data_IF_439522846995
#
_entry.id   IF_439522846995
#
_cell.length_a   1.000
_cell.length_b   1.000
_cell.length_c   1.000
_cell.angle_alpha   90.00
_cell.angle_beta   90.00
_cell.angle_gamma   90.00
#
_symmetry.space_group_name_H-M   'P 1'
#
loop_
_entity.id
_entity.type
_entity.pdbx_description
1 polymer ?
#
# COMPACT_ATOMS: atom_id res chain seq x y z
N UNK A 1 11.55 -35.77 -32.93
CA UNK A 1 12.47 -37.01 -32.84
C UNK A 1 12.49 -37.40 -31.85
N UNK A 2 12.50 -38.41 -30.88
CA UNK A 2 12.35 -38.74 -29.62
C UNK A 2 13.56 -39.24 -29.26
N UNK A 3 14.53 -38.93 -27.88
CA UNK A 3 15.35 -39.71 -27.73
C UNK A 3 15.60 -41.29 -27.44
N UNK A 4 16.31 -41.66 -27.21
CA UNK A 4 16.60 -43.13 -27.07
C UNK A 4 15.91 -43.69 -25.37
N UNK A 5 15.93 -42.84 -24.51
CA UNK A 5 15.49 -43.03 -23.43
C UNK A 5 14.47 -42.54 -23.26
N UNK A 6 13.45 -41.71 -24.05
CA UNK A 6 12.08 -41.51 -23.96
C UNK A 6 11.65 -42.29 -24.75
N UNK A 7 12.22 -42.60 -25.62
CA UNK A 7 11.64 -44.17 -26.78
C UNK A 7 11.37 -45.35 -25.41
N UNK A 8 12.40 -46.07 -24.62
CA UNK A 8 11.93 -46.66 -23.73
C UNK A 8 10.90 -46.20 -22.66
N UNK A 9 10.80 -44.77 -22.06
CA UNK A 9 9.97 -44.56 -20.88
C UNK A 9 8.47 -44.80 -21.57
N UNK A 10 8.43 -43.87 -23.36
CA UNK A 10 7.12 -44.28 -23.48
C UNK A 10 6.79 -45.66 -24.27
N UNK A 11 7.72 -47.07 -24.13
CA UNK A 11 7.04 -48.40 -24.43
C UNK A 11 6.74 -48.83 -22.57
N UNK A 12 7.49 -48.65 -22.08
CA UNK A 12 7.06 -48.99 -20.59
C UNK A 12 5.80 -48.44 -19.77
N UNK A 13 5.90 -47.18 -20.38
CA UNK A 13 4.30 -46.91 -20.14
C UNK A 13 3.55 -47.38 -20.58
N UNK A 14 3.54 -47.50 -22.42
CA UNK A 14 2.51 -48.16 -22.93
C UNK A 14 2.32 -49.28 -22.59
N UNK A 15 3.29 -50.34 -21.89
CA UNK A 15 3.11 -51.72 -21.75
C UNK A 15 2.20 -52.08 -19.78
N UNK A 16 2.70 -50.48 -18.90
CA UNK A 16 2.22 -50.58 -18.14
C UNK A 16 0.91 -50.54 -18.37
N UNK A 17 0.12 -49.79 -19.21
CA UNK A 17 -1.01 -48.51 -19.69
C UNK A 17 -1.71 -50.18 -20.31
N UNK A 18 -1.38 -50.52 -20.87
CA UNK A 18 -1.82 -52.11 -21.50
C UNK A 18 -2.12 -53.24 -20.31
N UNK A 19 -1.08 -53.30 -19.64
CA UNK A 19 -0.90 -54.47 -18.38
C UNK A 19 -2.10 -53.82 -17.64
N UNK A 20 -2.34 -53.02 -16.73
CA UNK A 20 -3.31 -52.55 -15.90
C UNK A 20 -4.69 -51.83 -16.17
N UNK A 21 -4.90 -51.08 -17.32
CA UNK A 21 -5.57 -50.21 -17.47
C UNK A 21 -6.71 -50.95 -18.36
N UNK A 22 -6.02 -51.84 -19.47
CA UNK A 22 -6.81 -52.91 -20.16
C UNK A 22 -7.00 -54.01 -20.26
N UNK A 23 -8.48 -54.14 -19.84
CA UNK A 23 -8.69 -55.92 -18.97
C UNK A 23 -8.95 -56.57 -20.24
N UNK A 24 -9.27 -56.21 -21.83
CA UNK A 24 -9.59 -56.93 -23.10
C UNK A 24 -7.70 -57.50 -23.24
N UNK A 25 -6.60 -56.65 -23.55
CA UNK A 25 -5.29 -57.08 -23.48
C UNK A 25 -5.12 -58.31 -22.77
N UNK A 26 -5.29 -57.69 -21.12
CA UNK A 26 -4.99 -59.03 -20.05
C UNK A 26 -5.51 -60.52 -20.06
N UNK A 27 -7.26 -60.19 -20.52
CA UNK A 27 -8.07 -61.57 -21.16
C UNK A 27 -6.80 -62.43 -21.98
N UNK A 28 -6.68 -61.39 -22.97
CA UNK A 28 -5.78 -62.12 -23.74
C UNK A 28 -4.46 -62.47 -23.88
N UNK A 29 -3.73 -61.94 -23.37
CA UNK A 29 -2.20 -62.23 -22.11
C UNK A 29 -2.86 -63.75 -21.60
N UNK A 30 -3.84 -63.59 -20.90
CA UNK A 30 -4.11 -64.44 -19.90
C UNK A 30 -4.19 -65.92 -20.86
N UNK A 31 -5.41 -65.77 -21.93
CA UNK A 31 -5.34 -66.71 -22.95
C UNK A 31 -4.16 -67.02 -23.50
N UNK A 32 -3.17 -66.92 -23.67
CA UNK A 32 -1.74 -66.93 -24.23
C UNK A 32 -1.21 -67.41 -23.26
N UNK A 33 -1.31 -67.62 -21.89
CA UNK A 33 -0.51 -68.36 -21.40
C UNK A 33 -1.09 -69.45 -20.87
N UNK A 34 -2.33 -69.45 -20.56
CA UNK A 34 -2.80 -71.04 -20.36
C UNK A 34 -2.98 -71.82 -21.52
N UNK A 35 -3.06 -71.03 -23.04
CA UNK A 35 -2.73 -71.76 -24.04
C UNK A 35 -0.93 -72.80 -24.16
N UNK A 36 0.04 -71.74 -23.24
CA UNK A 36 1.45 -71.91 -23.08
C UNK A 36 1.40 -73.66 -22.05
N UNK A 37 0.86 -73.13 -20.87
CA UNK A 37 0.70 -73.86 -20.02
C UNK A 37 0.08 -75.14 -20.43
N UNK A 38 -1.32 -75.16 -21.17
CA UNK A 38 -1.33 -76.49 -21.62
C UNK A 38 -0.71 -77.26 -22.65
N UNK A 39 0.35 -76.49 -23.48
CA UNK A 39 1.49 -77.26 -24.26
C UNK A 39 2.69 -77.65 -23.62
N UNK A 40 2.84 -76.92 -22.68
CA UNK A 40 3.74 -77.60 -22.12
C UNK A 40 3.71 -79.22 -20.96
N UNK A 41 2.06 -79.38 -20.94
CA UNK A 41 1.60 -80.23 -20.05
C UNK A 41 1.46 -81.31 -20.68
N UNK A 42 1.26 -81.23 -22.57
CA UNK A 42 1.49 -82.16 -23.51
C UNK A 42 2.22 -82.66 -23.80
N UNK A 43 3.05 -81.41 -23.62
CA UNK A 43 4.69 -81.64 -24.43
C UNK A 43 5.19 -82.91 -23.16
N UNK A 44 5.06 -82.53 -21.84
CA UNK A 44 5.72 -83.52 -20.77
C UNK A 44 4.97 -84.89 -20.59
N UNK A 45 3.60 -85.14 -20.79
CA UNK A 45 2.53 -86.33 -21.10
C UNK A 45 3.30 -87.15 -21.95
N UNK A 46 3.33 -86.60 -23.30
CA UNK A 46 3.91 -87.13 -24.22
C UNK A 46 5.74 -87.92 -23.86
N UNK A 47 6.76 -86.90 -23.06
CA UNK A 47 7.85 -87.17 -22.64
C UNK A 47 8.22 -88.69 -22.12
N UNK A 48 7.22 -87.91 -21.08
CA UNK A 48 7.10 -89.01 -19.46
C UNK A 48 6.78 -90.47 -20.52
N UNK A 49 5.88 -91.21 -21.03
CA UNK A 49 5.44 -92.19 -22.04
C UNK A 49 6.37 -93.22 -22.66
N UNK A 50 7.51 -92.82 -22.03
CA UNK A 50 8.92 -92.96 -23.20
C UNK A 50 9.98 -94.23 -22.12
N UNK A 51 9.41 -94.36 -20.94
CA UNK A 51 10.18 -95.10 -19.55
C UNK A 51 8.75 -95.87 -18.79
N UNK A 52 9.18 -97.46 -19.49
CA UNK A 52 7.99 -98.51 -18.99
C UNK A 52 6.74 -98.09 -19.63
N UNK A 53 6.64 -99.92 -19.77
CA UNK A 53 5.38 -100.53 -20.35
C UNK A 53 4.72 -99.24 -21.63
N UNK A 54 4.17 -100.47 -22.94
CA UNK A 54 3.66 -100.38 -24.19
C UNK A 54 2.17 -99.32 -23.86
N UNK A 55 2.09 -98.15 -24.74
CA UNK A 55 0.99 -97.29 -24.84
C UNK A 55 0.43 -97.77 -25.56
N UNK A 56 -0.46 -98.69 -25.28
CA UNK A 56 -1.67 -98.96 -26.31
C UNK A 56 -2.65 -97.72 -26.98
N UNK A 57 -2.66 -96.49 -26.11
CA UNK A 57 -2.88 -95.02 -26.69
C UNK A 57 -1.48 -94.10 -26.55
N UNK A 58 -0.98 -93.63 -27.60
CA UNK A 58 -0.25 -92.30 -27.02
C UNK A 58 -1.50 -91.46 -27.38
N UNK A 59 -2.42 -90.84 -26.45
CA UNK A 59 -3.46 -90.11 -25.55
C UNK A 59 -3.00 -89.68 -24.90
N UNK A 60 -2.88 -88.06 -24.99
CA UNK A 60 -3.11 -86.76 -24.19
C UNK A 60 -3.90 -87.17 -23.36
N UNK A 61 -4.00 -87.21 -22.01
CA UNK A 61 -4.76 -87.09 -20.49
C UNK A 61 -6.61 -86.97 -21.40
N UNK A 62 -7.96 -87.50 -21.27
CA UNK A 62 -8.64 -87.07 -21.55
C UNK A 62 -9.06 -85.57 -20.75
N UNK A 63 -8.70 -85.15 -19.83
CA UNK A 63 -9.03 -83.56 -19.23
C UNK A 63 -8.06 -82.39 -19.95
N UNK A 64 -7.18 -82.94 -20.54
CA UNK A 64 -6.40 -82.10 -21.27
C UNK A 64 -6.97 -81.88 -22.86
N UNK A 65 -7.04 -83.12 -22.86
CA UNK A 65 -8.08 -82.94 -24.36
C UNK A 65 -9.36 -81.96 -24.28
N UNK A 66 -10.01 -82.03 -23.27
CA UNK A 66 -11.38 -81.02 -22.83
C UNK A 66 -11.12 -79.79 -22.50
N UNK A 67 -9.63 -79.66 -21.74
CA UNK A 67 -8.79 -78.51 -21.70
C UNK A 67 -8.66 -77.48 -23.15
N UNK A 68 -8.22 -78.50 -23.98
CA UNK A 68 -8.18 -77.97 -25.71
C UNK A 68 -8.86 -77.45 -26.49
N UNK A 69 -10.48 -78.00 -26.31
CA UNK A 69 -11.77 -77.60 -27.16
C UNK A 69 -11.98 -76.27 -26.22
N UNK A 70 -11.93 -75.95 -24.69
CA UNK A 70 -12.60 -74.94 -24.01
C UNK A 70 -11.39 -74.27 -24.68
N UNK A 71 -10.26 -74.32 -24.96
CA UNK A 71 -9.48 -73.18 -25.03
C UNK A 71 -9.39 -72.35 -26.68
N UNK A 72 -10.28 -73.71 -27.71
CA UNK A 72 -10.52 -73.47 -29.01
C UNK A 72 -11.55 -72.36 -28.63
N UNK A 73 -12.39 -72.63 -28.51
CA UNK A 73 -13.95 -71.79 -27.74
C UNK A 73 -13.74 -70.44 -27.63
N UNK A 74 -12.96 -70.58 -26.29
CA UNK A 74 -11.84 -69.19 -26.21
C UNK A 74 -11.50 -68.22 -27.06
N UNK A 75 -10.62 -68.85 -27.53
CA UNK A 75 -9.18 -68.43 -28.38
C UNK A 75 -10.62 -67.86 -29.60
N UNK A 76 -11.31 -68.51 -29.85
CA UNK A 76 -12.31 -67.63 -31.27
C UNK A 76 -13.29 -66.85 -30.63
N UNK A 77 -13.45 -67.01 -29.41
CA UNK A 77 -14.19 -65.33 -29.15
C UNK A 77 -13.68 -64.57 -28.71
N UNK A 78 -12.24 -64.78 -28.55
CA UNK A 78 -11.35 -63.75 -28.27
C UNK A 78 -10.55 -62.93 -29.04
N UNK A 79 -10.26 -63.96 -29.96
CA UNK A 79 -10.13 -63.53 -31.76
C UNK A 79 -11.04 -62.50 -32.11
N UNK A 80 -12.52 -62.64 -32.21
CA UNK A 80 -13.55 -61.92 -32.57
C UNK A 80 -13.61 -60.59 -31.66
N UNK A 81 -13.41 -60.43 -30.12
CA UNK A 81 -13.58 -59.43 -29.17
C UNK A 81 -12.24 -58.87 -29.59
N UNK A 82 -10.97 -59.33 -29.93
CA UNK A 82 -9.82 -58.33 -29.53
C UNK A 82 -9.82 -57.76 -31.32
N UNK A 83 -10.10 -57.95 -32.19
CA UNK A 83 -10.61 -57.75 -33.46
C UNK A 83 -11.38 -56.35 -33.00
N UNK A 84 -12.60 -56.61 -32.68
CA UNK A 84 -13.44 -55.14 -32.35
C UNK A 84 -13.14 -54.55 -31.67
N UNK A 85 -12.15 -54.72 -30.77
CA UNK A 85 -11.23 -53.70 -29.87
C UNK A 85 -9.90 -53.14 -30.56
N UNK A 86 -9.14 -53.41 -31.32
CA UNK A 86 -8.77 -52.74 -32.27
C UNK A 86 -9.34 -52.26 -33.37
N UNK A 87 -10.39 -52.18 -33.75
CA UNK A 87 -11.24 -51.73 -34.80
C UNK A 87 -11.88 -49.98 -33.85
N UNK A 88 -11.99 -50.72 -32.47
CA UNK A 88 -12.85 -49.35 -31.41
C UNK A 88 -11.14 -48.20 -31.10
N UNK A 89 -10.22 -49.28 -31.27
CA UNK A 89 -9.13 -48.02 -30.55
C UNK A 89 -8.50 -47.29 -31.91
N UNK A 90 -9.09 -47.86 -33.29
CA UNK A 90 -8.43 -47.13 -34.46
C UNK A 90 -9.05 -46.26 -35.04
N UNK A 91 -10.75 -46.61 -34.59
CA UNK A 91 -11.96 -45.56 -34.32
C UNK A 91 -11.47 -44.49 -33.80
N UNK A 92 -11.33 -44.53 -32.58
CA UNK A 92 -10.97 -43.77 -31.34
C UNK A 92 -9.59 -42.51 -31.97
N UNK A 93 -8.51 -43.70 -32.16
CA UNK A 93 -7.60 -42.47 -33.14
C UNK A 93 -7.64 -42.00 -34.20
N UNK A 94 -8.39 -42.20 -34.87
CA UNK A 94 -8.89 -41.49 -36.10
C UNK A 94 -9.85 -40.07 -35.60
N UNK A 95 -10.78 -40.56 -35.03
CA UNK A 95 -11.74 -39.31 -34.23
C UNK A 95 -10.70 -38.33 -33.55
N UNK A 96 -9.63 -38.84 -32.91
CA UNK A 96 -8.63 -37.88 -32.07
C UNK A 96 -8.04 -37.26 -33.20
N UNK A 97 -8.08 -38.16 -34.28
CA UNK A 97 -7.08 -36.68 -35.31
C UNK A 97 -7.59 -36.07 -35.93
N UNK A 98 -9.21 -36.21 -35.96
CA UNK A 98 -9.88 -34.98 -36.88
C UNK A 98 -10.50 -34.38 -35.63
N UNK A 99 -10.74 -34.81 -34.42
CA UNK A 99 -11.11 -33.81 -33.10
C UNK A 99 -10.03 -33.87 -32.73
N UNK A 100 -9.32 -32.82 -32.65
CA UNK A 100 -8.33 -32.25 -31.57
C UNK A 100 -8.87 -31.36 -30.42
N UNK A 101 -8.49 -32.16 -29.38
CA UNK A 101 -9.49 -31.94 -27.78
C UNK A 101 -8.77 -30.56 -28.05
N UNK A 102 -10.55 -30.36 -27.44
CA UNK A 102 -10.70 -28.60 -26.93
C UNK A 102 -10.00 -28.35 -25.76
N UNK A 103 -9.16 -29.04 -24.96
CA UNK A 103 -8.50 -29.27 -24.21
C UNK A 103 -7.04 -28.22 -24.40
N UNK A 104 -6.65 -28.48 -25.84
CA UNK A 104 -5.55 -27.93 -26.29
C UNK A 104 -5.92 -25.92 -26.31
N UNK A 105 -7.23 -25.87 -27.48
CA UNK A 105 -7.88 -24.63 -27.22
C UNK A 105 -7.95 -24.11 -25.94
N UNK A 106 -8.75 -24.42 -24.92
CA UNK A 106 -8.86 -24.00 -23.85
C UNK A 106 -7.20 -23.86 -22.71
N UNK A 107 -6.65 -24.83 -23.07
CA UNK A 107 -5.29 -24.65 -22.39
C UNK A 107 -4.43 -22.96 -23.09
N UNK A 108 -4.38 -23.25 -24.15
CA UNK A 108 -3.56 -22.52 -25.27
C UNK A 108 -5.02 -20.67 -24.65
N UNK A 109 -6.45 -20.44 -24.76
CA UNK A 109 -6.98 -19.61 -24.39
C UNK A 109 -6.34 -19.00 -22.50
N UNK A 110 -6.39 -20.04 -21.73
CA UNK A 110 -5.19 -19.99 -20.60
C UNK A 110 -4.19 -19.18 -20.50
N UNK A 111 -3.49 -19.98 -21.48
CA UNK A 111 -2.30 -19.33 -21.56
C UNK A 111 -1.86 -17.96 -22.03
N UNK A 112 -2.76 -17.45 -22.64
CA UNK A 112 -3.07 -16.29 -23.28
C UNK A 112 -3.67 -15.34 -22.55
N UNK A 113 -4.66 -15.37 -21.87
CA UNK A 113 -5.17 -14.90 -20.05
C UNK A 113 -4.23 -14.50 -19.62
N UNK A 114 -3.80 -15.57 -18.70
CA UNK A 114 -2.49 -15.79 -17.79
C UNK A 114 -1.23 -14.31 -18.29
N UNK A 115 -1.15 -15.23 -19.82
CA UNK A 115 -0.02 -14.01 -20.42
C UNK A 115 -0.12 -12.42 -20.19
N UNK A 116 -1.17 -12.02 -20.86
CA UNK A 116 -2.38 -10.62 -20.69
C UNK A 116 -2.01 -10.53 -19.31
N UNK A 117 -2.31 -10.97 -18.13
CA UNK A 117 -2.67 -10.39 -16.79
C UNK A 117 -1.06 -10.30 -16.37
N UNK A 118 -0.04 -11.10 -16.80
CA UNK A 118 1.16 -11.12 -16.14
C UNK A 118 1.69 -9.80 -17.03
N UNK A 119 1.44 -9.16 -18.49
CA UNK A 119 2.19 -8.09 -18.73
C UNK A 119 1.22 -6.53 -18.28
N UNK A 120 0.10 -6.95 -17.75
CA UNK A 120 -0.71 -5.86 -16.80
C UNK A 120 0.07 -5.83 -15.37
N UNK A 121 0.21 -6.80 -14.84
CA UNK A 121 1.26 -6.78 -13.47
C UNK A 121 2.38 -6.02 -14.07
N UNK A 122 3.37 -6.63 -14.99
CA UNK A 122 4.67 -6.01 -15.24
C UNK A 122 4.55 -4.68 -15.53
N UNK A 123 3.27 -4.18 -16.10
CA UNK A 123 3.08 -2.54 -16.40
C UNK A 123 3.07 -1.85 -15.14
N UNK A 124 1.94 -2.42 -14.50
CA UNK A 124 1.31 -1.92 -12.95
C UNK A 124 2.89 -1.89 -11.88
N UNK A 125 3.67 -2.92 -12.20
CA UNK A 125 4.97 -2.53 -11.22
C UNK A 125 5.83 -1.38 -11.95
N UNK A 126 5.75 -1.22 -13.62
CA UNK A 126 6.88 -0.48 -13.95
C UNK A 126 5.98 1.20 -13.26
N UNK A 127 4.42 1.46 -13.47
CA UNK A 127 3.92 2.38 -12.97
C UNK A 127 4.69 3.13 -11.49
N UNK A 128 4.19 1.31 -10.47
CA UNK A 128 4.57 2.03 -9.15
C UNK A 128 6.21 2.07 -9.16
N UNK A 129 6.94 1.54 -10.23
CA UNK A 129 8.19 1.75 -9.83
C UNK A 129 8.79 3.45 -10.53
N UNK A 130 8.39 3.77 -11.71
CA UNK A 130 8.21 5.21 -12.09
C UNK A 130 7.57 5.84 -11.54
N UNK A 131 6.71 6.27 -11.22
CA UNK A 131 5.71 7.18 -10.45
C UNK A 131 5.46 7.11 -9.19
N UNK A 132 4.56 5.80 -8.45
CA UNK A 132 4.58 5.67 -6.78
C UNK A 132 5.71 5.90 -6.27
N UNK A 133 6.62 5.42 -6.38
CA UNK A 133 8.35 4.90 -5.46
C UNK A 133 8.73 6.21 -5.53
N UNK A 134 9.31 7.06 -6.43
CA UNK A 134 9.56 8.47 -6.64
C UNK A 134 8.33 9.52 -5.91
N UNK A 135 7.22 9.26 -6.18
CA UNK A 135 6.23 10.08 -4.96
C UNK A 135 6.58 10.04 -4.12
N UNK A 136 6.40 8.56 -3.59
CA UNK A 136 6.74 8.25 -2.25
C UNK A 136 7.78 9.09 -1.87
N UNK A 137 8.72 8.62 -2.29
CA UNK A 137 10.13 9.10 -2.56
C UNK A 137 10.18 10.80 -1.80
N UNK A 138 9.47 11.72 -2.93
CA UNK A 138 9.41 12.87 -2.14
C UNK A 138 8.72 13.17 -1.28
N UNK A 139 7.28 12.58 -1.36
CA UNK A 139 6.69 12.72 0.16
C UNK A 139 7.04 12.32 1.45
N UNK A 140 8.44 11.41 1.11
CA UNK A 140 8.96 10.91 2.47
C UNK A 140 9.88 11.62 2.62
N UNK A 141 10.36 12.35 1.74
CA UNK A 141 11.88 13.27 1.72
C UNK A 141 10.61 15.02 1.98
N UNK A 142 9.59 15.63 1.68
CA UNK A 142 8.56 16.48 2.60
C UNK A 142 8.33 16.25 3.70
N UNK A 143 7.97 15.01 3.86
CA UNK A 143 7.83 14.72 5.31
C UNK A 143 9.48 14.55 6.22
N UNK A 144 10.01 14.19 5.94
CA UNK A 144 11.28 14.27 6.43
C UNK A 144 12.17 15.97 6.51
N UNK A 145 11.84 16.90 5.49
CA UNK A 145 11.89 17.99 5.33
C UNK A 145 11.29 18.57 6.43
N UNK A 146 9.77 18.54 6.73
CA UNK A 146 8.70 18.71 7.47
C UNK A 146 9.19 18.72 9.07
N UNK A 147 9.47 17.30 8.95
CA UNK A 147 9.66 16.53 10.61
C UNK A 147 11.04 17.75 11.07
N UNK A 148 12.00 17.58 10.44
CA UNK A 148 13.53 18.37 10.11
C UNK A 148 13.15 19.64 10.56
N UNK A 149 12.25 20.33 10.01
CA UNK A 149 11.77 21.55 10.02
C UNK A 149 11.27 21.74 11.51
N UNK A 150 10.10 21.04 11.79
CA UNK A 150 9.18 20.56 12.64
C UNK A 150 10.16 20.39 14.04
N UNK A 151 10.71 19.40 14.23
CA UNK A 151 12.17 19.17 14.78
C UNK A 151 13.37 20.29 15.18
N UNK A 152 13.19 21.49 13.79
CA UNK A 152 14.00 22.54 13.89
C UNK A 152 12.82 23.65 15.10
N UNK A 153 11.88 23.42 14.38
CA UNK A 153 10.69 24.66 14.69
C UNK A 153 10.60 24.00 16.00
N UNK A 154 10.22 23.17 16.93
CA UNK A 154 10.42 22.99 18.39
C UNK A 154 11.47 23.71 19.17
N UNK A 155 12.71 23.41 17.59
CA UNK A 155 14.20 23.82 18.46
C UNK A 155 14.23 25.68 17.92
N UNK A 156 13.35 25.67 17.49
CA UNK A 156 13.06 27.67 17.54
C UNK A 156 11.71 27.50 18.60
N UNK A 157 11.78 27.54 19.68
CA UNK A 157 12.46 28.73 20.88
C UNK A 157 13.03 29.80 20.46
N UNK A 158 12.46 30.93 19.95
CA UNK A 158 13.39 31.74 19.40
C UNK A 158 13.93 32.21 20.79
N UNK A 159 15.73 31.41 20.86
CA UNK A 159 16.21 32.55 21.47
C UNK A 159 16.69 33.59 20.72
N UNK A 160 17.31 34.79 21.22
CA UNK A 160 17.47 35.70 20.49
C UNK A 160 19.01 35.74 19.77
N UNK A 161 19.80 34.90 20.39
CA UNK A 161 20.64 33.83 19.83
C UNK A 161 20.81 33.71 18.33
N UNK A 162 19.43 32.87 17.84
CA UNK A 162 19.85 32.86 16.20
C UNK A 162 19.46 34.34 15.39
N UNK A 163 18.31 34.94 15.94
CA UNK A 163 18.71 36.34 15.18
C UNK A 163 20.11 37.28 15.08
N UNK A 164 20.86 36.92 16.68
CA UNK A 164 22.52 37.75 16.79
C UNK A 164 22.74 36.59 15.57
N UNK A 165 22.85 35.57 15.30
CA UNK A 165 23.84 34.78 14.15
C UNK A 165 23.75 34.54 12.56
N UNK A 166 22.86 36.05 12.57
CA UNK A 166 22.04 35.92 11.55
C UNK A 166 23.22 37.10 10.25
N UNK A 167 24.36 37.15 11.29
CA UNK A 167 25.63 38.11 10.80
C UNK A 167 25.79 37.90 9.21
N UNK A 168 26.64 36.41 8.94
CA UNK A 168 27.55 36.50 7.42
C UNK A 168 27.30 35.30 6.86
N UNK A 169 26.79 34.41 6.90
CA UNK A 169 26.75 32.75 6.72
C UNK A 169 25.53 32.72 5.56
N UNK A 170 24.08 33.40 5.85
CA UNK A 170 22.65 33.10 5.78
C UNK A 170 22.31 33.38 4.40
N UNK A 171 22.95 34.25 3.70
CA UNK A 171 22.93 34.83 2.78
C UNK A 171 22.23 34.17 1.45
N UNK A 172 22.52 33.41 1.13
CA UNK A 172 22.30 32.05 0.44
C UNK A 172 20.89 31.38 0.12
N UNK A 173 20.37 31.07 1.81
CA UNK A 173 19.20 30.39 2.51
C UNK A 173 18.06 31.09 2.82
N UNK A 174 17.86 33.04 2.87
CA UNK A 174 16.83 33.23 2.89
C UNK A 174 16.62 33.82 1.36
N UNK A 175 17.04 33.56 0.28
CA UNK A 175 16.23 34.13 -0.58
C UNK A 175 15.13 32.81 -1.33
N UNK A 176 15.17 32.04 -0.68
CA UNK A 176 14.63 30.73 -1.16
C UNK A 176 13.28 30.55 -0.30
N UNK A 177 13.62 31.21 1.02
CA UNK A 177 12.20 31.02 2.18
C UNK A 177 11.39 31.81 2.32
N UNK A 178 9.90 31.34 2.03
CA UNK A 178 8.88 32.38 2.18
C UNK A 178 8.75 33.49 3.44
N UNK A 179 9.24 32.82 4.24
CA UNK A 179 9.35 33.25 6.06
C UNK A 179 9.92 34.91 5.89
N UNK A 180 9.00 35.27 6.91
CA UNK A 180 8.67 36.76 7.16
C UNK A 180 10.18 37.15 7.56
N UNK A 181 10.78 38.40 6.48
CA UNK A 181 11.96 38.84 6.37
C UNK A 181 12.25 39.86 8.09
N UNK A 182 12.90 38.35 8.83
CA UNK A 182 13.57 38.85 10.37
C UNK A 182 14.09 40.04 10.27
N UNK A 183 15.27 40.31 9.33
CA UNK A 183 16.05 41.78 9.97
C UNK A 183 15.08 43.62 9.51
N UNK A 184 14.12 42.89 9.26
CA UNK A 184 12.90 43.85 9.06
C UNK A 184 12.51 44.19 10.81
N UNK A 185 13.00 43.40 11.73
CA UNK A 185 11.93 43.42 13.24
C UNK A 185 13.71 43.98 13.78
N UNK A 186 14.85 43.83 13.49
CA UNK A 186 15.70 44.64 13.95
C UNK A 186 16.05 46.84 13.65
N UNK A 187 16.12 47.23 15.05
CA UNK A 187 15.76 48.97 14.31
C UNK A 187 16.57 49.42 15.19
N UNK A 188 17.41 50.56 14.55
CA UNK A 188 18.38 51.48 15.14
C UNK A 188 17.28 52.40 15.81
N UNK A 189 17.69 52.21 17.02
CA UNK A 189 17.34 53.16 18.35
C UNK A 189 16.76 54.77 17.92
N UNK A 190 17.94 55.10 17.12
CA UNK A 190 18.07 56.43 16.58
C UNK A 190 17.17 56.57 15.47
N UNK A 191 16.44 56.10 14.92
CA UNK A 191 15.83 55.77 13.72
C UNK A 191 14.37 55.86 14.05
N UNK A 192 14.32 54.86 15.43
CA UNK A 192 12.80 54.44 15.99
C UNK A 192 12.81 56.05 16.94
N UNK A 193 13.17 56.22 17.49
CA UNK A 193 13.26 57.95 18.22
C UNK A 193 13.18 58.73 17.75
N UNK A 194 13.67 59.06 16.69
CA UNK A 194 13.06 59.89 15.23
C UNK A 194 11.71 59.91 14.77
N UNK A 195 11.34 58.96 14.56
CA UNK A 195 10.11 57.90 14.00
C UNK A 195 8.70 58.68 15.30
N UNK A 196 8.73 58.37 17.00
CA UNK A 196 8.32 58.37 17.72
C UNK A 196 7.99 59.97 18.08
N UNK A 197 9.50 60.51 17.72
CA UNK A 197 9.27 62.41 17.75
C UNK A 197 8.43 62.39 16.41
N UNK A 198 8.39 62.36 15.30
CA UNK A 198 7.39 62.63 14.53
C UNK A 198 6.23 62.82 14.76
N UNK A 199 5.82 61.40 15.28
CA UNK A 199 4.53 60.74 15.98
C UNK A 199 3.58 61.79 16.92
N UNK A 200 4.90 62.32 18.01
CA UNK A 200 4.49 63.10 19.16
C UNK A 200 5.01 64.22 19.03
N UNK A 201 3.94 65.67 19.04
CA UNK A 201 3.97 66.47 18.61
C UNK A 201 4.72 67.54 19.52
N UNK A 202 5.45 67.09 20.98
CA UNK A 202 6.49 67.20 21.95
C UNK A 202 7.77 67.31 22.48
N UNK A 203 8.46 67.93 21.97
CA UNK A 203 10.19 67.94 22.61
C UNK A 203 10.16 67.34 23.81
N UNK A 204 9.20 67.31 24.49
CA UNK A 204 9.35 66.96 26.05
C UNK A 204 9.54 65.34 26.54
N UNK A 205 9.64 64.98 25.71
CA UNK A 205 9.88 63.19 25.76
C UNK A 205 10.93 62.29 25.21
N UNK A 206 11.81 63.20 24.80
CA UNK A 206 12.79 62.54 24.62
C UNK A 206 13.94 61.64 25.89
N UNK A 207 14.21 61.62 26.92
CA UNK A 207 14.37 60.97 28.04
C UNK A 207 13.53 59.76 28.35
N UNK A 208 11.75 59.82 28.36
CA UNK A 208 11.44 58.42 28.31
C UNK A 208 10.97 57.81 27.35
N UNK A 209 11.79 58.13 26.15
CA UNK A 209 11.49 57.03 25.08
C UNK A 209 12.75 56.08 24.79
N UNK A 210 13.65 56.86 25.31
CA UNK A 210 15.13 56.07 25.79
C UNK A 210 15.21 55.18 26.73
N UNK A 211 14.30 55.74 27.49
CA UNK A 211 14.16 54.62 28.75
C UNK A 211 12.95 53.71 28.54
N UNK A 212 12.06 54.04 28.23
CA UNK A 212 11.34 52.91 27.65
C UNK A 212 11.60 51.99 26.33
N UNK A 213 12.25 52.59 25.51
CA UNK A 213 13.37 51.56 24.88
C UNK A 213 13.93 50.27 25.25
N UNK A 214 14.80 50.87 26.38
CA UNK A 214 15.78 50.08 27.38
C UNK A 214 14.82 49.40 28.24
N UNK A 215 13.74 49.94 29.13
CA UNK A 215 13.23 49.55 30.11
C UNK A 215 12.27 48.17 29.74
N UNK A 216 11.60 48.44 28.38
CA UNK A 216 10.56 47.81 28.22
C UNK A 216 10.80 46.18 26.81
N UNK A 217 11.10 45.14 28.33
CA UNK A 217 12.01 43.94 28.20
C UNK A 217 10.37 43.04 27.43
N UNK A 218 9.38 43.51 27.33
CA UNK A 218 8.17 42.87 27.12
C UNK A 218 7.98 42.89 25.47
N UNK A 219 8.47 44.16 24.99
CA UNK A 219 8.24 44.33 23.41
C UNK A 219 9.21 44.79 22.72
N UNK A 220 10.36 44.75 23.67
CA UNK A 220 11.62 44.90 22.58
C UNK A 220 12.97 44.07 23.53
N UNK A 221 14.06 43.48 22.86
CA UNK A 221 15.37 43.04 23.33
C UNK A 221 16.53 43.81 23.04
N UNK A 222 17.21 44.12 23.80
CA UNK A 222 18.66 44.34 23.67
C UNK A 222 19.60 43.79 22.57
N UNK A 223 20.12 44.13 21.46
CA UNK A 223 20.92 43.63 20.75
C UNK A 223 22.30 43.43 21.67
N UNK A 224 22.89 41.98 21.92
CA UNK A 224 24.12 41.91 22.32
C UNK A 224 25.04 42.43 21.99
N UNK A 225 25.59 42.69 20.62
CA UNK A 225 26.50 43.30 20.18
C UNK A 225 26.71 44.90 19.97
N UNK A 226 25.29 45.23 20.20
CA UNK A 226 25.41 47.08 19.47
C UNK A 226 24.05 47.11 20.59
N UNK A 227 24.56 48.00 21.00
CA UNK A 227 23.95 49.19 22.52
C UNK A 227 22.71 50.16 21.93
N UNK A 228 23.47 50.54 20.50
CA UNK A 228 22.45 50.87 19.55
C UNK A 228 21.01 50.25 18.86
N UNK A 229 20.55 49.48 18.70
CA UNK A 229 20.25 48.19 18.46
C UNK A 229 19.07 47.84 19.37
N UNK A 230 17.77 47.55 18.63
CA UNK A 230 16.60 47.06 19.72
C UNK A 230 15.89 45.98 18.16
N UNK A 231 15.32 45.15 19.23
CA UNK A 231 14.14 43.61 18.68
C UNK A 231 13.30 43.64 18.61
N UNK A 232 11.92 43.69 18.04
CA UNK A 232 10.32 44.04 18.38
C UNK A 232 10.34 42.24 18.22
N UNK A 233 9.72 41.98 19.41
CA UNK A 233 8.88 40.61 20.35
C UNK A 233 7.63 40.69 19.28
N UNK A 234 7.55 39.87 18.43
CA UNK A 234 6.26 39.04 17.94
C UNK A 234 5.52 37.98 18.72
N UNK A 235 4.59 38.62 19.39
CA UNK A 235 3.72 37.59 20.47
C UNK A 235 3.18 36.32 20.09
N UNK A 236 3.51 35.19 20.73
CA UNK A 236 3.04 33.73 20.88
C UNK A 236 1.77 33.88 20.31
N UNK A 237 1.54 32.92 18.99
CA UNK A 237 0.66 32.75 18.50
C UNK A 237 -0.08 31.40 19.14
N UNK A 238 -1.23 31.21 19.95
CA UNK A 238 -1.19 30.17 20.53
C UNK A 238 -1.65 29.05 20.12
N UNK A 239 -0.95 28.71 18.97
CA UNK A 239 -1.88 27.86 17.91
C UNK A 239 -0.80 25.78 18.43
N UNK A 240 -1.52 25.43 18.60
CA UNK A 240 -1.04 23.88 19.47
C UNK A 240 -0.55 23.36 18.38
N UNK A 241 0.78 22.98 17.95
CA UNK A 241 1.80 22.01 16.94
C UNK A 241 1.07 20.55 16.79
N UNK A 242 0.47 20.56 15.81
CA UNK A 242 0.06 19.20 15.73
C UNK A 242 1.29 17.98 15.16
N UNK A 243 1.26 16.85 16.27
CA UNK A 243 2.71 16.07 15.89
C UNK A 243 1.44 14.51 15.04
N UNK A 244 2.43 13.84 14.83
CA UNK A 244 1.61 12.71 13.93
C UNK A 244 1.40 12.12 14.36
N UNK A 245 1.26 12.01 15.42
CA UNK A 245 0.35 10.88 16.72
C UNK A 245 -1.20 11.21 16.65
N UNK A 246 -1.93 12.03 16.81
CA UNK A 246 -2.91 12.47 16.93
C UNK A 246 -4.07 11.80 15.66
N UNK A 247 -5.07 11.01 16.73
CA UNK A 247 -6.48 10.38 15.87
C UNK A 247 -6.94 11.21 15.55
N UNK A 248 -8.36 11.24 14.28
CA UNK A 248 -9.11 11.55 14.02
C UNK A 248 -9.70 12.15 15.43
N UNK A 249 -10.34 10.84 16.43
CA UNK A 249 -11.07 11.40 17.15
C UNK A 249 -10.13 12.39 18.34
N UNK A 250 -9.02 12.57 18.00
CA UNK A 250 -8.53 14.03 18.98
C UNK A 250 -8.83 14.97 17.67
N UNK A 251 -8.85 14.96 16.54
CA UNK A 251 -8.95 16.33 16.03
C UNK A 251 -10.77 16.22 16.45
N UNK A 252 -11.77 15.79 16.54
CA UNK A 252 -12.96 15.94 16.66
C UNK A 252 -13.08 16.49 18.04
N UNK A 253 -12.41 15.82 19.01
CA UNK A 253 -11.96 16.71 19.99
C UNK A 253 -11.59 18.19 20.66
N UNK A 254 -10.54 18.78 19.98
CA UNK A 254 -9.63 20.05 19.42
C UNK A 254 -10.65 20.44 18.37
N UNK A 255 -11.74 20.41 17.60
CA UNK A 255 -13.05 21.43 17.01
C UNK A 255 -13.58 21.23 17.85
N UNK A 256 -14.15 20.31 19.10
CA UNK A 256 -15.19 21.19 19.60
C UNK A 256 -14.83 21.90 21.30
N UNK A 257 -13.61 21.39 21.55
CA UNK A 257 -13.11 22.63 22.18
C UNK A 257 -12.64 23.93 21.67
N UNK A 258 -11.79 23.66 20.36
CA UNK A 258 -11.88 25.62 19.47
C UNK A 258 -13.31 26.18 19.71
N UNK A 259 -14.30 25.18 19.51
CA UNK A 259 -15.66 25.80 19.02
C UNK A 259 -16.18 26.53 20.53
N UNK A 260 -16.17 25.69 21.61
CA UNK A 260 -16.32 26.24 22.79
C UNK A 260 -15.91 27.06 23.37
N UNK A 261 -14.11 27.32 22.96
CA UNK A 261 -13.62 28.69 23.02
C UNK A 261 -13.80 29.53 22.42
N UNK A 262 -14.54 29.36 21.36
CA UNK A 262 -14.89 30.64 20.62
C UNK A 262 -16.09 31.18 20.81
N UNK A 263 -16.96 30.31 21.48
CA UNK A 263 -18.14 30.65 22.00
C UNK A 263 -17.85 31.02 23.12
N UNK A 264 -17.05 30.95 24.22
CA UNK A 264 -16.66 31.42 25.51
C UNK A 264 -16.15 33.03 25.08
N UNK A 265 -15.09 33.16 23.78
CA UNK A 265 -14.77 34.32 23.42
C UNK A 265 -15.80 35.20 23.48
N UNK A 266 -17.11 34.89 22.18
CA UNK A 266 -18.05 35.36 22.01
C UNK A 266 -19.13 35.92 23.04
N UNK A 267 -18.82 35.12 24.13
CA UNK A 267 -19.82 35.91 24.63
C UNK A 267 -19.25 36.79 25.66
N UNK A 268 -17.89 36.83 25.85
CA UNK A 268 -16.83 37.88 26.60
C UNK A 268 -17.11 38.99 25.76
N UNK A 269 -17.26 38.70 24.49
CA UNK A 269 -17.39 40.36 23.37
C UNK A 269 -18.33 40.48 23.46
N UNK A 270 -19.81 40.08 23.66
CA UNK A 270 -21.00 40.47 24.21
C UNK A 270 -21.15 41.27 25.75
N UNK A 271 -20.13 40.82 26.72
CA UNK A 271 -20.44 41.11 27.67
C UNK A 271 -19.72 42.60 27.80
N UNK A 272 -18.75 42.56 27.19
CA UNK A 272 -17.75 43.75 26.67
C UNK A 272 -18.47 44.64 26.38
N UNK A 273 -19.27 44.31 25.06
CA UNK A 273 -20.05 44.85 24.45
C UNK A 273 -21.22 45.43 25.43
N UNK A 274 -21.83 45.38 26.28
CA UNK A 274 -23.00 45.53 26.88
C UNK A 274 -22.02 46.63 28.07
N UNK A 275 -20.81 46.13 28.54
CA UNK A 275 -20.12 47.31 29.47
C UNK A 275 -19.73 48.41 28.74
N UNK A 276 -19.35 48.47 27.80
CA UNK A 276 -19.07 49.71 26.59
C UNK A 276 -20.24 50.15 26.65
N UNK A 277 -21.49 49.47 26.49
CA UNK A 277 -22.82 50.22 26.12
C UNK A 277 -23.17 51.40 27.85
N UNK A 278 -22.78 50.58 28.65
CA UNK A 278 -23.52 50.85 30.17
C UNK A 278 -22.38 52.50 30.37
N UNK A 279 -20.35 51.84 30.19
CA UNK A 279 -20.18 53.02 30.24
C UNK A 279 -20.83 53.79 29.59
N UNK A 280 -20.92 54.35 28.33
CA UNK A 280 -21.49 55.08 27.07
C UNK A 280 -22.43 56.14 27.69
N UNK A 281 -23.86 55.15 27.80
CA UNK A 281 -24.73 55.40 28.70
C UNK A 281 -24.48 56.61 29.83
N UNK A 282 -23.60 55.47 31.09
CA UNK A 282 -23.29 56.36 32.02
C UNK A 282 -22.45 57.85 31.62
N UNK A 283 -21.74 57.90 30.50
CA UNK A 283 -20.71 59.04 30.17
C UNK A 283 -22.14 59.63 29.59
N UNK A 284 -22.98 59.55 28.67
CA UNK A 284 -23.99 59.97 27.95
C UNK A 284 -24.49 60.95 29.39
N UNK A 285 -25.01 60.74 30.46
CA UNK A 285 -25.57 60.91 31.24
C UNK A 285 -24.61 62.33 32.04
N UNK A 286 -23.55 61.88 32.10
CA UNK A 286 -22.86 62.66 32.58
C UNK A 286 -22.63 63.85 32.02
N UNK A 287 -22.28 63.80 30.45
CA UNK A 287 -22.20 64.97 29.59
C UNK A 287 -23.29 65.67 29.79
N UNK A 288 -24.66 65.18 29.57
CA UNK A 288 -25.87 65.84 30.19
C UNK A 288 -26.07 66.50 31.58
N UNK A 289 -24.83 65.83 32.10
CA UNK A 289 -24.99 66.70 33.70
C UNK A 289 -23.76 67.83 33.46
N UNK A 290 -23.35 67.76 32.99
CA UNK A 290 -21.72 68.78 32.81
C UNK A 290 -21.78 69.94 31.74
N UNK A 291 -22.48 69.66 30.42
CA UNK A 291 -23.26 70.25 29.52
C UNK A 291 -24.33 70.56 29.98
N UNK A 292 -25.09 70.45 31.24
CA UNK A 292 -26.62 70.81 31.93
C UNK A 292 -26.22 71.67 32.88
N UNK A 293 -24.98 71.74 33.05
CA UNK A 293 -24.67 72.40 34.04
C UNK A 293 -23.89 73.80 33.63
N UNK A 294 -23.79 74.31 32.91
CA UNK A 294 -23.94 75.89 32.65
C UNK A 294 -25.18 76.66 32.11
N UNK A 295 -25.95 76.79 32.20
CA UNK A 295 -26.99 77.67 31.94
C UNK A 295 -28.10 77.60 33.08
N UNK A 296 -27.96 78.04 33.98
CA UNK A 296 -29.05 78.87 34.82
C UNK A 296 -29.23 80.21 34.09
N UNK A 297 -30.94 80.41 34.18
CA UNK A 297 -31.12 81.73 33.98
C UNK A 297 -31.31 82.18 32.32
N UNK A 298 -32.36 81.80 31.44
CA UNK A 298 -33.03 82.75 30.37
C UNK A 298 -34.22 82.57 30.48
N UNK A 299 -35.54 83.25 31.69
CA UNK A 299 -37.05 83.83 31.45
C UNK A 299 -38.20 82.43 30.75
N UNK A 300 -38.77 82.68 31.92
CA UNK A 300 -40.51 82.88 31.71
C UNK A 300 -41.10 82.21 30.63
N UNK A 301 -41.74 80.57 30.60
CA UNK A 301 -43.16 80.19 30.51
C UNK A 301 -43.36 79.21 31.56
#
# INVERSE_FOLDING_TARGET
MATPKQARLISDAVENHLKYNDTTFAAYRKLRQDILALNTSITKELNDNNGDSVPETGRVSPSTLEKLGQLDIELQKMELIYKAHIDELQNTLQIQKVLKPDILSSIKAQLESISKHNQELEDRIKNIKTIEKPLWDKITNLVASFNSNLATATARLIHPTIIMKIGQDELKREKESQQIDYRSLVFDKKELQKEFLKLTYEKLIDTNIAEFLDSNTRIFDKFIDDDSKVIYKLPRSGLHDLDSTTTLDEYDELISKTITQIQAMQNEQESIKTSWHKNAEKIRKIDAIVNGKEDEDVEMS
#
